data_IF_256003828128
#
_entry.id   IF_256003828128
#
_cell.length_a   1.000
_cell.length_b   1.000
_cell.length_c   1.000
_cell.angle_alpha   90.00
_cell.angle_beta   90.00
_cell.angle_gamma   90.00
#
_symmetry.space_group_name_H-M   'P 1'
#
loop_
_entity.id
_entity.type
_entity.pdbx_description
1 polymer ?
#
# COMPACT_ATOMS: atom_id res chain seq x y z
N UNK A 1 14.67 22.45 9.45
CA UNK A 1 15.84 22.19 8.24
C UNK A 1 14.21 20.94 7.02
N UNK A 2 13.81 21.35 6.05
CA UNK A 2 13.20 20.13 5.31
C UNK A 2 13.22 18.92 5.24
N UNK A 3 12.01 18.32 6.18
CA UNK A 3 12.53 16.81 6.21
C UNK A 3 12.47 15.83 5.43
N UNK A 4 13.25 14.96 4.81
CA UNK A 4 13.24 13.75 3.81
C UNK A 4 12.14 12.85 4.23
N UNK A 5 11.47 12.64 3.67
CA UNK A 5 9.84 11.60 4.05
C UNK A 5 9.98 10.41 2.71
N UNK A 6 9.45 9.05 3.21
CA UNK A 6 9.24 8.46 2.16
C UNK A 6 8.04 7.88 2.55
N UNK A 7 7.12 7.76 1.35
CA UNK A 7 5.65 7.53 1.08
C UNK A 7 5.81 5.94 0.47
N UNK A 8 4.98 4.93 0.80
CA UNK A 8 4.34 3.84 0.35
C UNK A 8 2.91 4.13 0.48
N UNK A 9 2.34 4.16 -0.64
CA UNK A 9 0.98 4.51 -0.66
C UNK A 9 0.01 3.35 -1.52
N UNK A 10 0.30 2.11 -0.41
CA UNK A 10 -0.45 0.67 -0.76
C UNK A 10 -1.75 0.58 -0.76
N UNK A 11 -1.79 -0.35 -1.91
CA UNK A 11 -3.56 -0.61 -2.00
C UNK A 11 -3.92 -0.77 -0.19
N UNK A 12 -3.44 -1.39 0.36
CA UNK A 12 -3.65 -2.07 1.62
C UNK A 12 -3.49 -1.21 2.89
N UNK A 13 -2.56 -0.59 2.76
CA UNK A 13 -1.99 -0.04 3.66
C UNK A 13 -0.62 1.56 3.47
N UNK A 14 -0.77 2.21 3.89
CA UNK A 14 0.15 3.74 3.90
C UNK A 14 1.15 3.43 4.86
N UNK A 15 2.47 3.62 4.45
CA UNK A 15 3.38 3.37 5.14
C UNK A 15 4.64 5.11 5.36
N UNK A 16 4.57 5.55 6.14
CA UNK A 16 5.61 6.96 6.31
C UNK A 16 7.01 6.38 6.96
N UNK A 17 8.12 6.94 5.74
CA UNK A 17 9.28 6.68 6.88
C UNK A 17 9.53 7.83 6.69
N UNK A 18 10.37 8.66 8.04
CA UNK A 18 10.98 9.89 8.19
C UNK A 18 12.92 9.38 8.49
N UNK A 19 13.45 10.18 7.22
CA UNK A 19 14.96 10.07 7.07
C UNK A 19 15.49 10.40 8.60
N UNK A 20 16.21 9.15 9.34
CA UNK A 20 16.42 9.53 10.69
C UNK A 20 15.81 9.10 11.63
N UNK A 21 14.08 8.86 11.50
CA UNK A 21 13.04 8.29 12.78
C UNK A 21 12.81 6.57 12.56
N UNK A 22 13.11 6.14 11.39
CA UNK A 22 12.20 5.19 10.59
C UNK A 22 11.35 5.16 10.35
N UNK A 23 10.22 3.80 10.06
CA UNK A 23 8.72 3.85 9.94
C UNK A 23 8.28 4.63 10.95
N UNK A 24 7.37 5.96 10.43
CA UNK A 24 6.78 6.97 11.76
C UNK A 24 5.49 6.61 11.26
N UNK A 25 4.77 5.75 10.78
CA UNK A 25 3.24 5.42 10.40
C UNK A 25 3.03 4.31 9.83
N UNK A 26 2.28 3.27 10.09
CA UNK A 26 2.07 2.25 9.14
C UNK A 26 0.22 2.13 9.64
N UNK A 27 -0.35 2.24 8.69
CA UNK A 27 -1.79 2.37 8.52
C UNK A 27 -2.65 2.05 7.63
N UNK A 28 -3.77 1.06 7.81
CA UNK A 28 -4.26 0.97 6.64
C UNK A 28 -5.20 1.71 5.72
N UNK A 29 -5.02 1.70 4.30
CA UNK A 29 -5.54 2.73 3.46
C UNK A 29 -7.09 2.66 3.07
N UNK A 30 -7.78 3.32 4.63
CA UNK A 30 -9.45 3.16 4.30
C UNK A 30 -9.26 4.36 4.96
N UNK A 31 -10.56 5.07 4.24
CA UNK A 31 -11.19 6.48 4.88
C UNK A 31 -12.61 5.63 4.76
N UNK A 32 -13.03 6.62 6.13
CA UNK A 32 -14.75 6.72 6.90
C UNK A 32 -15.15 7.80 6.34
N UNK A 33 -16.22 7.67 5.44
CA UNK A 33 -16.84 9.17 4.80
C UNK A 33 -18.61 9.58 5.46
N UNK A 34 -19.35 10.33 5.88
CA UNK A 34 -20.06 10.71 5.81
C UNK A 34 -21.01 10.92 4.08
N UNK A 35 -22.00 10.05 3.56
CA UNK A 35 -21.77 10.00 2.46
C UNK A 35 -22.94 11.09 1.94
N UNK A 36 -23.72 11.99 3.04
CA UNK A 36 -24.54 13.31 2.95
C UNK A 36 -23.67 14.19 2.72
N UNK A 37 -22.70 14.39 3.77
CA UNK A 37 -21.80 15.68 3.57
C UNK A 37 -20.39 15.48 3.19
N UNK A 38 -20.42 14.49 2.91
CA UNK A 38 -18.84 14.24 2.33
C UNK A 38 -17.87 14.11 3.30
N UNK A 39 -17.81 14.68 4.33
CA UNK A 39 -17.19 14.66 5.55
C UNK A 39 -16.03 13.53 6.08
N UNK A 40 -15.32 13.46 5.69
CA UNK A 40 -14.23 12.64 6.39
C UNK A 40 -14.17 12.39 7.91
N UNK A 41 -15.19 11.22 8.72
CA UNK A 41 -14.97 10.58 9.56
C UNK A 41 -13.77 9.97 10.20
N UNK A 42 -13.37 9.15 9.71
CA UNK A 42 -12.29 8.40 10.39
C UNK A 42 -11.26 7.70 8.74
N UNK A 43 -9.89 7.95 9.30
CA UNK A 43 -8.76 7.19 8.23
C UNK A 43 -7.82 6.25 8.73
N UNK A 44 -7.53 5.15 8.54
CA UNK A 44 -6.45 4.27 8.87
C UNK A 44 -7.33 3.10 9.49
N UNK A 45 -6.70 2.85 10.64
CA UNK A 45 -7.28 2.10 11.75
C UNK A 45 -8.52 1.61 11.90
N UNK A 46 -9.31 3.10 12.07
CA UNK A 46 -10.13 3.74 12.87
C UNK A 46 -11.31 3.39 11.34
N UNK A 47 -11.08 3.99 10.61
CA UNK A 47 -11.83 3.52 9.36
C UNK A 47 -11.64 2.45 9.05
N UNK A 48 -10.98 1.39 8.97
CA UNK A 48 -10.97 0.34 8.50
C UNK A 48 -11.85 -0.85 9.84
N UNK A 49 -11.78 -0.30 10.71
CA UNK A 49 -12.86 -0.95 12.16
C UNK A 49 -14.19 -0.73 11.62
N UNK A 50 -14.67 0.13 10.73
CA UNK A 50 -15.97 0.36 10.42
C UNK A 50 -16.76 -0.43 8.78
N UNK A 51 -15.52 -1.13 8.39
CA UNK A 51 -15.55 -1.67 7.01
C UNK A 51 -16.83 -3.18 7.37
N UNK A 52 -17.55 -3.12 6.29
CA UNK A 52 -19.29 -4.19 6.60
C UNK A 52 -19.93 -3.97 8.56
N UNK A 53 -19.77 -2.67 8.71
CA UNK A 53 -20.24 -2.14 10.11
C UNK A 53 -20.94 -0.89 10.27
N UNK A 54 -21.14 -0.17 9.14
CA UNK A 54 -21.24 1.50 9.15
C UNK A 54 -23.11 1.31 9.15
N UNK A 55 -23.37 2.11 9.45
CA UNK A 55 -24.94 2.57 9.38
C UNK A 55 -24.72 3.05 7.70
N UNK A 56 -26.20 3.21 7.38
CA UNK A 56 -26.48 3.66 6.15
C UNK A 56 -25.84 4.94 5.44
N UNK A 57 -25.77 6.06 6.72
CA UNK A 57 -25.15 7.07 6.13
C UNK A 57 -23.48 7.66 5.74
N UNK A 58 -22.71 6.28 6.40
CA UNK A 58 -21.25 6.31 6.74
C UNK A 58 -20.52 5.17 5.47
N UNK A 59 -20.02 5.68 4.99
CA UNK A 59 -19.38 4.38 3.91
C UNK A 59 -18.22 4.52 4.69
N UNK A 60 -17.26 3.34 4.16
CA UNK A 60 -15.73 2.91 4.19
C UNK A 60 -15.16 2.80 3.05
N UNK A 61 -14.22 3.55 2.63
CA UNK A 61 -13.75 3.59 1.35
C UNK A 61 -12.39 3.01 1.00
N UNK A 62 -11.90 2.25 0.10
CA UNK A 62 -10.51 2.23 -0.36
C UNK A 62 -10.08 2.85 -0.95
N UNK A 63 -8.95 4.02 -1.13
CA UNK A 63 -9.50 4.85 -2.11
C UNK A 63 -8.34 4.74 -3.04
N UNK A 64 -7.22 3.23 -2.99
CA UNK A 64 -6.34 2.90 -3.49
C UNK A 64 -6.81 1.71 -3.94
N UNK A 65 -6.75 1.34 -5.46
CA UNK A 65 -7.04 -0.35 -6.01
C UNK A 65 -5.85 0.05 -7.03
N UNK A 66 -5.28 -1.61 -7.47
CA UNK A 66 -4.18 -2.21 -7.92
C UNK A 66 -3.25 -1.09 -8.04
N UNK A 67 -2.46 -0.53 -6.51
CA UNK A 67 -1.45 0.26 -6.82
C UNK A 67 -1.65 2.04 -7.64
N UNK A 68 -2.68 2.29 -7.75
CA UNK A 68 -3.02 2.92 -8.59
C UNK A 68 -4.62 4.01 -7.51
N UNK A 69 -4.39 5.32 -7.95
CA UNK A 69 -5.56 6.52 -6.84
C UNK A 69 -6.85 5.89 -7.79
N UNK A 70 -7.76 5.49 -6.88
CA UNK A 70 -9.12 4.92 -7.60
C UNK A 70 -10.13 6.24 -7.42
N UNK A 71 -9.45 6.78 -5.68
CA UNK A 71 -10.63 8.47 -5.93
C UNK A 71 -9.03 8.98 -5.48
N UNK A 72 -8.92 10.42 -6.09
CA UNK A 72 -8.10 11.26 -6.14
C UNK A 72 -8.15 12.37 -4.65
N UNK A 73 -9.56 12.77 -4.25
CA UNK A 73 -10.15 13.84 -3.62
C UNK A 73 -10.03 12.79 -2.19
N UNK A 74 -10.27 11.50 -2.31
CA UNK A 74 -10.27 10.88 -0.39
C UNK A 74 -8.27 10.00 -0.79
N UNK A 75 -7.87 10.14 -1.61
CA UNK A 75 -6.31 9.97 -1.33
C UNK A 75 -5.55 11.01 -0.83
N UNK A 76 -6.22 12.12 -1.09
CA UNK A 76 -5.36 13.73 -0.69
C UNK A 76 -6.15 13.99 0.26
N UNK A 77 -7.02 13.36 1.08
CA UNK A 77 -7.52 13.76 2.38
C UNK A 77 -7.06 12.91 3.42
N UNK A 78 -7.19 12.09 3.26
CA UNK A 78 -6.50 10.73 3.66
C UNK A 78 -4.35 10.93 4.11
N UNK A 79 -3.82 10.80 2.87
CA UNK A 79 -2.46 11.95 2.60
C UNK A 79 -2.47 13.33 3.75
N UNK A 80 -3.34 14.09 3.72
CA UNK A 80 -3.48 14.89 4.50
C UNK A 80 -3.31 14.91 6.07
N UNK A 81 -4.63 14.25 6.28
CA UNK A 81 -4.55 13.54 7.82
C UNK A 81 -3.26 13.11 8.12
N UNK A 82 -2.87 11.75 7.46
CA UNK A 82 -2.05 11.36 8.21
C UNK A 82 -0.36 12.48 8.03
N UNK A 83 -0.21 13.25 7.29
CA UNK A 83 1.53 13.98 7.13
C UNK A 83 0.82 15.21 8.28
N UNK A 84 -0.32 15.59 8.39
CA UNK A 84 -0.73 16.34 9.95
C UNK A 84 -0.38 15.87 11.13
N UNK A 85 -1.38 14.83 11.24
CA UNK A 85 -1.17 13.57 12.56
C UNK A 85 0.25 13.70 12.79
N UNK A 86 1.33 13.39 11.87
CA UNK A 86 2.62 13.18 12.59
C UNK A 86 3.71 14.46 12.57
N UNK A 87 3.18 15.80 12.36
CA UNK A 87 3.70 17.08 12.52
C UNK A 87 4.83 17.06 11.67
N UNK A 88 4.60 16.45 10.21
CA UNK A 88 5.74 16.92 9.33
C UNK A 88 5.63 18.50 9.06
N UNK A 89 4.50 18.96 8.95
CA UNK A 89 4.44 20.70 8.99
C UNK A 89 5.40 21.39 9.90
N UNK A 90 6.38 21.49 10.09
CA UNK A 90 6.88 22.91 10.66
C UNK A 90 6.58 23.83 10.07
N UNK A 91 6.21 24.76 10.30
CA UNK A 91 5.45 25.85 10.11
C UNK A 91 5.90 27.13 9.23
N UNK A 92 7.64 26.63 8.71
CA UNK A 92 7.79 27.14 7.74
C UNK A 92 8.83 26.01 6.67
N UNK A 93 8.61 24.79 6.63
CA UNK A 93 9.20 23.73 5.83
C UNK A 93 8.27 22.64 5.53
N UNK A 94 7.58 22.64 4.02
CA UNK A 94 7.23 21.32 3.58
C UNK A 94 8.38 20.40 2.91
N UNK A 95 7.68 18.93 3.39
CA UNK A 95 9.01 18.22 3.22
C UNK A 95 9.41 17.85 1.60
N UNK A 96 10.26 17.04 1.68
CA UNK A 96 10.47 16.53 0.53
C UNK A 96 10.22 14.93 0.05
N UNK A 97 9.20 14.81 -0.56
CA UNK A 97 8.72 13.31 -0.41
C UNK A 97 8.94 12.70 -1.49
N UNK A 98 9.51 11.05 -1.25
CA UNK A 98 9.74 9.80 -2.17
C UNK A 98 8.74 9.21 -2.57
N UNK A 99 7.87 8.88 -3.16
CA UNK A 99 6.92 7.97 -3.50
C UNK A 99 7.18 6.77 -4.11
N UNK A 100 7.12 5.36 -4.11
CA UNK A 100 6.72 4.27 -4.61
C UNK A 100 6.02 4.58 -5.25
N UNK A 101 5.67 3.87 -6.90
CA UNK A 101 5.09 3.30 -7.82
C UNK A 101 4.97 2.04 -8.43
N UNK A 102 4.13 1.00 -8.63
CA UNK A 102 4.15 -0.15 -9.56
C UNK A 102 4.85 0.08 -10.81
N UNK A 103 5.46 -0.78 -11.34
CA UNK A 103 6.66 -0.55 -12.95
C UNK A 103 5.49 -0.42 -13.64
N UNK A 104 4.16 -0.50 -13.74
CA UNK A 104 3.21 -0.67 -14.53
C UNK A 104 2.62 0.61 -14.72
N UNK A 105 2.95 1.42 -13.92
CA UNK A 105 2.08 2.96 -13.91
C UNK A 105 1.64 3.19 -15.39
N UNK A 106 0.63 3.81 -16.28
CA UNK A 106 0.80 5.43 -17.09
C UNK A 106 1.53 6.38 -16.38
N UNK A 107 1.16 7.08 -17.57
CA UNK A 107 1.71 8.87 -17.36
C UNK A 107 0.31 9.64 -16.09
N UNK A 108 -0.90 9.20 -16.50
CA UNK A 108 -1.86 9.81 -15.92
C UNK A 108 -1.90 9.41 -14.22
N UNK A 109 -1.79 8.14 -14.08
CA UNK A 109 -1.51 7.49 -12.88
C UNK A 109 -0.47 8.06 -12.60
N UNK A 110 0.79 8.13 -12.61
CA UNK A 110 1.49 8.56 -12.15
C UNK A 110 1.85 9.95 -11.40
N UNK A 111 0.85 11.06 -12.73
CA UNK A 111 0.98 12.62 -12.30
C UNK A 111 -0.03 12.41 -11.39
N UNK A 112 -1.35 11.66 -10.82
CA UNK A 112 -2.20 11.74 -9.85
C UNK A 112 -1.82 11.58 -8.31
N UNK A 113 -0.67 10.49 -8.19
CA UNK A 113 -0.04 10.25 -7.26
C UNK A 113 0.80 11.20 -6.73
N UNK A 114 1.31 11.91 -7.86
CA UNK A 114 2.45 13.16 -7.80
C UNK A 114 1.64 14.56 -6.91
N UNK A 115 0.37 14.55 -8.01
CA UNK A 115 -0.34 16.24 -7.61
C UNK A 115 -0.84 15.32 -5.91
N UNK A 116 -1.61 14.30 -5.48
CA UNK A 116 -2.33 13.88 -4.31
C UNK A 116 -1.28 14.48 -2.94
N UNK A 117 0.07 13.76 -3.52
CA UNK A 117 1.16 14.35 -2.15
C UNK A 117 1.79 15.54 -2.55
N UNK A 118 1.86 16.17 -3.57
CA UNK A 118 1.92 18.04 -3.81
C UNK A 118 0.87 18.77 -2.52
N UNK A 119 -0.37 18.30 -2.98
CA UNK A 119 -1.58 19.05 -2.67
C UNK A 119 -1.85 18.56 -0.94
N UNK A 120 -1.76 17.30 -0.80
CA UNK A 120 -1.21 17.23 0.76
C UNK A 120 -0.06 17.66 1.58
N UNK A 121 0.71 18.04 0.96
CA UNK A 121 2.06 18.99 1.53
C UNK A 121 3.23 18.93 1.58
N UNK A 122 3.54 18.09 0.79
CA UNK A 122 4.80 17.90 0.04
C UNK A 122 5.23 19.43 -0.74
N UNK A 123 6.76 19.29 -1.09
CA UNK A 123 7.79 20.54 -1.73
C UNK A 123 7.74 19.57 -2.83
N UNK A 124 8.38 18.95 -3.00
CA UNK A 124 8.78 18.10 -4.05
C UNK A 124 9.06 16.59 -3.80
N UNK A 125 7.89 16.03 -5.04
CA UNK A 125 7.78 14.89 -5.16
C UNK A 125 8.45 13.94 -6.52
N UNK A 126 9.48 13.20 -5.37
CA UNK A 126 10.11 12.01 -6.58
C UNK A 126 9.44 10.59 -6.50
N UNK A 127 9.32 10.17 -7.44
CA UNK A 127 9.06 9.00 -7.90
C UNK A 127 9.84 7.90 -8.03
N UNK A 128 9.78 6.43 -7.55
CA UNK A 128 10.94 5.42 -7.81
C UNK A 128 9.82 4.57 -8.06
N UNK A 129 10.06 3.25 -8.85
CA UNK A 129 9.29 2.23 -8.59
C UNK A 129 9.54 0.75 -7.40
N UNK A 130 8.43 0.42 -6.82
CA UNK A 130 8.03 -0.16 -5.62
C UNK A 130 9.41 -1.27 -5.96
N UNK A 131 9.46 -2.28 -6.81
CA UNK A 131 10.43 -3.30 -6.80
C UNK A 131 12.14 -3.10 -6.32
N UNK A 132 12.32 -1.96 -7.11
CA UNK A 132 13.20 -1.09 -7.15
C UNK A 132 13.49 -0.31 -5.13
N UNK A 133 12.50 -0.03 -4.83
CA UNK A 133 12.77 0.15 -3.52
C UNK A 133 12.83 -1.20 -2.61
N UNK A 134 11.37 -2.14 -2.58
CA UNK A 134 11.40 -2.81 -2.11
C UNK A 134 12.80 -3.98 -2.01
N UNK A 135 13.55 -3.80 -3.09
CA UNK A 135 14.96 -4.65 -3.25
C UNK A 135 15.98 -3.54 -2.33
N UNK A 136 15.91 -2.63 -1.92
CA UNK A 136 17.11 -1.61 -1.45
C UNK A 136 16.39 -1.44 -0.07
N UNK A 137 15.35 -1.62 0.25
CA UNK A 137 14.61 -2.17 1.41
C UNK A 137 14.85 -3.70 2.05
N UNK A 138 14.78 -4.59 1.16
CA UNK A 138 15.71 -5.98 1.29
C UNK A 138 16.60 -6.15 2.01
N UNK A 139 17.75 -5.28 1.39
CA UNK A 139 19.49 -5.42 1.58
C UNK A 139 19.89 -5.97 0.11
N UNK A 140 19.40 -6.30 -0.86
CA UNK A 140 20.00 -6.42 -1.92
C UNK A 140 21.34 -5.44 -2.27
N UNK A 141 22.21 -5.94 -2.92
CA UNK A 141 23.09 -5.00 -3.87
C UNK A 141 22.51 -4.98 -5.05
N UNK A 142 21.56 -4.25 -5.68
CA UNK A 142 21.36 -4.38 -7.02
C UNK A 142 22.21 -2.80 -7.80
N UNK A 143 23.18 -2.76 -7.43
CA UNK A 143 24.31 -1.54 -8.38
C UNK A 143 25.28 -2.67 -8.77
N UNK A 144 25.19 -3.26 -8.53
CA UNK A 144 26.53 -4.42 -8.92
C UNK A 144 25.76 -4.37 -10.47
N UNK A 145 26.89 -5.29 -11.71
CA UNK A 145 26.42 -5.58 -12.75
C UNK A 145 25.91 -7.22 -12.42
N UNK A 146 25.64 -7.66 -11.49
CA UNK A 146 24.68 -8.88 -11.49
C UNK A 146 23.27 -8.56 -11.62
N UNK A 147 22.42 -9.82 -11.98
CA UNK A 147 20.65 -9.71 -11.79
C UNK A 147 20.33 -9.62 -10.34
N UNK A 148 19.03 -9.51 -9.71
CA UNK A 148 18.72 -9.47 -9.31
C UNK A 148 17.11 -10.01 -9.17
N UNK A 149 16.66 -10.71 -8.83
CA UNK A 149 14.69 -10.65 -8.90
C UNK A 149 14.42 -9.86 -7.50
N UNK A 150 13.17 -9.50 -7.76
CA UNK A 150 12.24 -9.06 -6.64
C UNK A 150 11.11 -9.22 -7.00
N UNK A 151 10.11 -9.99 -6.36
CA UNK A 151 8.88 -10.50 -6.50
C UNK A 151 8.51 -10.56 -5.16
N UNK A 152 7.15 -8.60 -5.14
CA UNK A 152 6.72 -7.62 -4.34
C UNK A 152 5.26 -8.27 -4.58
N UNK A 153 4.89 -8.81 -3.61
CA UNK A 153 3.07 -9.11 -3.80
C UNK A 153 2.47 -8.59 -2.44
N UNK A 154 1.93 -7.13 -2.81
CA UNK A 154 1.14 -6.52 -2.13
C UNK A 154 -0.20 -6.72 -1.82
N UNK A 155 -1.27 -6.26 -1.78
CA UNK A 155 -2.53 -5.74 -1.49
C UNK A 155 -3.41 -5.72 -3.13
N UNK A 156 -3.08 -5.39 -4.08
CA UNK A 156 -4.07 -5.23 -5.16
C UNK A 156 -3.18 -5.55 -6.17
N UNK A 157 -1.63 -5.39 -6.53
CA UNK A 157 -0.61 -5.95 -7.53
C UNK A 157 0.23 -6.94 -6.96
N UNK A 158 1.01 -8.02 -7.45
CA UNK A 158 1.99 -8.42 -7.42
C UNK A 158 3.00 -7.84 -8.61
N UNK A 159 4.37 -7.27 -8.14
CA UNK A 159 5.32 -6.84 -8.61
C UNK A 159 6.69 -7.10 -9.48
N UNK A 160 6.87 -7.96 -10.32
CA UNK A 160 8.04 -8.27 -10.56
C UNK A 160 8.67 -7.67 -11.19
N UNK A 161 10.57 -7.65 -10.77
CA UNK A 161 11.52 -7.15 -11.51
C UNK A 161 12.88 -8.03 -11.34
N UNK A 162 13.91 -7.73 -12.37
CA UNK A 162 14.85 -7.96 -12.75
C UNK A 162 15.84 -6.72 -12.67
N UNK A 163 16.43 -6.61 -11.65
CA UNK A 163 17.21 -5.39 -11.62
C UNK A 163 18.89 -5.67 -11.87
N UNK A 164 19.83 -4.61 -11.99
CA UNK A 164 21.14 -5.04 -12.43
C UNK A 164 21.89 -3.66 -12.90
N UNK A 165 22.66 -2.82 -12.13
CA UNK A 165 23.18 -1.89 -12.24
C UNK A 165 22.42 -0.56 -11.62
N UNK A 166 21.52 -1.05 -11.16
CA UNK A 166 20.72 0.18 -10.53
C UNK A 166 19.41 0.39 -11.44
N UNK A 167 19.29 -0.66 -11.96
CA UNK A 167 17.82 -0.31 -13.48
C UNK A 167 17.30 -1.55 -13.29
N UNK A 168 16.29 -1.30 -13.90
CA UNK A 168 15.03 -2.14 -13.85
C UNK A 168 15.58 -2.55 -15.17
N UNK A 169 15.98 -3.92 -15.82
CA UNK A 169 16.62 -4.60 -16.76
C UNK A 169 14.83 -5.69 -17.54
N UNK A 170 13.67 -5.71 -16.72
CA UNK A 170 12.40 -6.01 -17.22
C UNK A 170 12.00 -6.01 -15.79
N UNK A 171 10.37 -5.97 -16.40
CA UNK A 171 9.66 -6.28 -15.19
C UNK A 171 8.37 -6.63 -16.14
N UNK A 172 7.36 -6.97 -14.79
CA UNK A 172 5.77 -7.70 -14.69
C UNK A 172 5.36 -7.17 -13.64
N UNK A 173 4.10 -6.42 -13.70
CA UNK A 173 3.14 -6.28 -12.60
C UNK A 173 1.87 -7.47 -13.29
N UNK A 174 1.20 -7.75 -12.51
CA UNK A 174 0.20 -8.64 -12.11
C UNK A 174 -1.28 -8.17 -11.17
N UNK A 175 -2.37 -7.96 -11.42
CA UNK A 175 -3.55 -7.70 -10.73
C UNK A 175 -3.47 -9.01 -10.07
N UNK A 176 -2.83 -9.76 -9.22
CA UNK A 176 -3.35 -10.57 -8.76
C UNK A 176 -2.38 -10.82 -7.17
N UNK A 177 -3.48 -10.57 -6.00
CA UNK A 177 -1.99 -10.36 -4.81
C UNK A 177 -2.80 -10.42 -4.10
N UNK A 178 -3.08 -9.87 -2.46
CA UNK A 178 -3.57 -10.22 -1.45
C UNK A 178 -4.92 -10.45 -1.23
N UNK A 179 -5.41 -9.42 -2.32
CA UNK A 179 -6.86 -8.81 -2.16
C UNK A 179 -7.44 -9.99 -3.11
N UNK A 180 -7.24 -10.55 -3.98
CA UNK A 180 -7.76 -11.64 -4.71
C UNK A 180 -8.04 -12.91 -4.12
N UNK A 181 -7.00 -12.75 -3.32
CA UNK A 181 -6.95 -14.20 -2.37
C UNK A 181 -8.12 -14.27 -1.83
N UNK A 182 -8.00 -13.04 -0.66
CA UNK A 182 -9.27 -13.08 -0.11
C UNK A 182 -10.70 -12.96 -0.47
N UNK A 183 -10.63 -12.23 -2.09
CA UNK A 183 -11.83 -12.60 -2.50
C UNK A 183 -12.16 -14.44 -2.69
N UNK A 184 -10.82 -15.21 -3.33
CA UNK A 184 -11.31 -16.97 -3.54
C UNK A 184 -11.14 -17.40 -2.21
N UNK A 185 -10.55 -16.81 -1.40
CA UNK A 185 -11.17 -17.36 0.26
C UNK A 185 -12.55 -17.06 0.49
N UNK A 186 -13.57 -16.21 0.24
CA UNK A 186 -14.45 -16.25 0.40
C UNK A 186 -15.74 -16.57 -0.43
N UNK A 187 -15.47 -16.82 -1.73
CA UNK A 187 -15.83 -17.13 -2.61
C UNK A 187 -16.11 -18.70 -2.59
N UNK A 188 -15.08 -19.42 -2.29
CA UNK A 188 -14.76 -20.79 -1.33
C UNK A 188 -15.79 -21.15 -0.11
N UNK A 189 -15.82 -19.98 0.96
CA UNK A 189 -16.80 -20.71 1.68
C UNK A 189 -17.91 -20.23 1.42
N UNK A 190 -18.42 -19.34 0.68
CA UNK A 190 -20.06 -19.50 -0.03
C UNK A 190 -20.03 -20.50 -0.77
N UNK A 191 -19.37 -21.25 -1.66
CA UNK A 191 -19.72 -22.27 -2.46
C UNK A 191 -20.00 -23.45 -1.98
N UNK A 192 -18.66 -23.64 -0.83
CA UNK A 192 -18.46 -24.98 0.10
C UNK A 192 -19.17 -25.21 1.25
N UNK A 193 -19.81 -24.00 1.64
CA UNK A 193 -20.17 -24.14 3.30
C UNK A 193 -22.32 -22.95 3.59
N UNK A 194 -22.32 -22.75 1.72
CA UNK A 194 -23.35 -21.92 1.86
C UNK A 194 -23.73 -20.80 2.93
N UNK A 195 -22.12 -20.10 3.54
CA UNK A 195 -21.95 -19.00 4.03
C UNK A 195 -21.31 -17.72 3.48
N UNK A 196 -22.30 -16.86 3.86
CA UNK A 196 -21.72 -15.43 3.81
C UNK A 196 -20.07 -14.79 4.68
N UNK A 197 -19.26 -14.56 4.12
CA UNK A 197 -18.40 -13.63 5.12
C UNK A 197 -18.02 -12.41 4.34
N UNK A 198 -17.70 -11.57 5.22
CA UNK A 198 -17.03 -10.71 5.01
C UNK A 198 -15.77 -10.27 4.59
N UNK A 199 -15.09 -9.01 3.44
CA UNK A 199 -13.66 -8.96 3.25
C UNK A 199 -13.27 -9.30 4.40
N UNK A 200 -13.18 -8.28 5.66
CA UNK A 200 -12.14 -8.74 6.43
C UNK A 200 -12.21 -9.86 7.75
N UNK A 201 -12.96 -10.77 7.71
CA UNK A 201 -13.01 -12.18 8.04
C UNK A 201 -12.27 -13.41 7.37
N UNK A 202 -12.53 -12.89 5.59
CA UNK A 202 -11.90 -13.67 4.86
C UNK A 202 -10.14 -13.59 4.85
N UNK A 203 -9.83 -11.92 5.18
CA UNK A 203 -7.90 -11.48 4.87
C UNK A 203 -7.74 -12.30 6.93
N UNK A 204 -8.81 -12.01 7.94
CA UNK A 204 -8.23 -12.99 9.18
C UNK A 204 -7.81 -14.31 8.60
N UNK A 205 -8.85 -15.29 8.27
CA UNK A 205 -8.88 -16.98 7.93
C UNK A 205 -7.52 -16.89 6.59
N UNK A 206 -7.11 -16.29 6.01
CA UNK A 206 -5.93 -16.02 5.07
C UNK A 206 -4.59 -15.73 6.27
N UNK A 207 -4.71 -14.84 7.02
CA UNK A 207 -3.72 -15.06 8.13
C UNK A 207 -3.27 -16.11 8.78
N UNK A 208 -4.67 -16.11 9.56
CA UNK A 208 -4.71 -17.30 10.61
C UNK A 208 -4.11 -18.73 9.98
N UNK A 209 -4.79 -18.71 8.94
CA UNK A 209 -4.38 -20.31 8.51
C UNK A 209 -3.83 -20.81 7.37
N UNK A 210 -3.05 -19.59 6.01
CA UNK A 210 -2.26 -20.00 5.19
C UNK A 210 -1.13 -20.27 5.78
N UNK A 211 -0.48 -19.28 7.17
CA UNK A 211 0.27 -19.54 7.65
C UNK A 211 1.34 -20.66 8.56
N UNK A 212 0.16 -21.37 8.94
CA UNK A 212 0.34 -22.79 9.53
C UNK A 212 0.10 -24.22 8.91
N UNK A 213 0.23 -23.68 7.49
CA UNK A 213 0.30 -24.72 6.03
C UNK A 213 1.70 -24.81 6.20
N UNK A 214 2.79 -24.02 6.45
CA UNK A 214 4.16 -23.83 5.82
C UNK A 214 4.70 -24.39 6.96
N UNK A 215 4.80 -24.29 8.43
CA UNK A 215 5.17 -25.08 9.39
C UNK A 215 5.61 -26.72 9.51
N UNK A 216 4.30 -27.12 8.45
CA UNK A 216 4.03 -28.68 9.23
C UNK A 216 4.54 -29.79 7.14
N UNK A 217 5.16 -28.49 6.53
CA UNK A 217 5.92 -29.21 5.48
C UNK A 217 7.31 -28.42 5.16
N UNK A 218 7.87 -29.29 5.67
CA UNK A 218 9.65 -29.20 5.17
C UNK A 218 10.45 -28.32 5.74
N UNK A 219 11.00 -28.71 6.93
CA UNK A 219 12.85 -28.49 7.12
C UNK A 219 13.71 -29.82 5.90
N UNK A 220 13.51 -29.33 4.86
CA UNK A 220 14.73 -29.81 3.94
C UNK A 220 16.10 -29.55 4.13
N UNK A 221 16.28 -29.90 5.19
CA UNK A 221 18.02 -29.79 5.71
C UNK A 221 18.74 -29.71 3.88
N UNK A 222 19.11 -28.59 3.86
CA UNK A 222 20.39 -28.62 2.51
C UNK A 222 22.43 -28.66 3.57
N UNK A 223 22.67 -29.63 3.47
CA UNK A 223 23.77 -29.81 3.74
C UNK A 223 24.65 -28.45 2.15
#
# INVERSE_FOLDING_TARGET
>A
MAKDVGIDLGTANVLIHVKGQGIVLNEPSVVAINNITNEVLAVGTEARNMVGRTPGNITAIKPMKDGVIADFDIVQEMLRFFLQKLDLKGFFSKPRVLICCPTNITSVEQKAIRQAAEQSGGKQVFMEEEPKVAAIGAGMDIFQPSGNMVIDIGGGTTDIAVLSMGDIVTSKSVKLAGNQLDGDILQYIKRQYNLLIGERTSEELKIKCCNRIYRNTTRINGD
#
